data_IF_537127582652
#
_entry.id   IF_537127582652
#
_cell.length_a   1.000
_cell.length_b   1.000
_cell.length_c   1.000
_cell.angle_alpha   90.00
_cell.angle_beta   90.00
_cell.angle_gamma   90.00
#
_symmetry.space_group_name_H-M   'P 1'
#
loop_
_entity.id
_entity.type
_entity.pdbx_description
1 polymer ?
#
# COMPACT_ATOMS: atom_id res chain seq x y z
N UNK A 1 -16.51 8.23 -38.87
CA UNK A 1 -15.53 6.83 -38.58
C UNK A 1 -16.47 6.88 -37.22
N UNK A 2 -16.79 5.54 -36.89
CA UNK A 2 -17.53 5.30 -35.30
C UNK A 2 -16.51 4.75 -34.98
N UNK A 3 -15.99 4.84 -33.98
CA UNK A 3 -14.72 4.39 -33.14
C UNK A 3 -16.17 3.52 -31.79
N UNK A 4 -15.87 2.08 -32.00
CA UNK A 4 -16.60 1.22 -30.83
C UNK A 4 -15.62 0.70 -29.66
N UNK A 5 -16.15 1.50 -28.58
CA UNK A 5 -15.22 1.64 -27.63
C UNK A 5 -15.93 -0.26 -26.95
N UNK A 6 -15.38 -0.95 -26.95
CA UNK A 6 -15.41 -2.00 -26.21
C UNK A 6 -15.55 -1.92 -24.87
N UNK A 7 -16.21 -1.57 -24.06
CA UNK A 7 -16.60 -1.47 -22.40
C UNK A 7 -16.63 -3.24 -22.24
N UNK A 8 -16.04 -4.12 -22.24
CA UNK A 8 -16.54 -5.22 -21.55
C UNK A 8 -17.05 -5.04 -20.01
N UNK A 9 -18.11 -4.22 -19.79
CA UNK A 9 -18.93 -4.26 -18.41
C UNK A 9 -18.41 -5.61 -17.97
N UNK A 10 -17.61 -5.87 -17.14
CA UNK A 10 -17.21 -6.97 -16.43
C UNK A 10 -18.60 -7.01 -15.36
N UNK A 11 -20.05 -7.76 -15.69
CA UNK A 11 -20.96 -8.24 -14.83
C UNK A 11 -20.01 -8.91 -13.61
N UNK A 12 -20.42 -8.02 -12.30
CA UNK A 12 -19.31 -8.74 -10.85
C UNK A 12 -20.27 -9.91 -10.89
N UNK A 13 -18.53 -10.58 -11.05
CA UNK A 13 -18.60 -12.28 -10.58
C UNK A 13 -18.18 -11.61 -9.22
N UNK A 14 -18.77 -11.91 -7.94
CA UNK A 14 -18.22 -12.25 -6.96
C UNK A 14 -17.71 -14.02 -7.17
N UNK A 15 -16.32 -13.72 -7.48
CA UNK A 15 -15.61 -14.53 -6.94
C UNK A 15 -15.26 -13.88 -5.85
N UNK A 16 -16.46 -15.27 -4.82
CA UNK A 16 -15.80 -15.17 -3.32
C UNK A 16 -14.38 -15.74 -4.14
N UNK A 17 -13.25 -14.69 -3.33
CA UNK A 17 -12.22 -15.88 -3.20
C UNK A 17 -11.41 -16.21 -2.44
N UNK A 18 -12.61 -17.03 -1.75
CA UNK A 18 -12.40 -18.62 -1.68
C UNK A 18 -10.86 -18.69 -1.52
N UNK A 19 -9.78 -18.53 -0.72
CA UNK A 19 -8.34 -19.14 -0.74
C UNK A 19 -9.01 -20.54 -0.66
N UNK A 20 -8.55 -21.17 -1.84
CA UNK A 20 -9.10 -22.76 -1.93
C UNK A 20 -8.70 -23.56 -0.76
N UNK A 21 -9.51 -23.96 -0.35
CA UNK A 21 -9.15 -25.19 0.82
C UNK A 21 -9.08 -26.13 -0.15
N UNK A 22 -7.78 -26.53 -1.01
CA UNK A 22 -7.09 -27.65 -1.89
C UNK A 22 -6.04 -28.59 -1.26
N UNK A 23 -6.30 -29.15 -0.38
CA UNK A 23 -5.23 -30.13 0.21
C UNK A 23 -4.97 -30.94 -0.98
N UNK A 24 -4.26 -30.70 -1.54
CA UNK A 24 -3.39 -31.82 -2.40
C UNK A 24 -2.11 -31.98 -1.56
N UNK A 25 -2.09 -33.77 -1.44
CA UNK A 25 -1.08 -34.28 -1.01
C UNK A 25 0.23 -34.04 -2.04
N UNK A 26 0.99 -32.71 -2.17
CA UNK A 26 2.04 -32.60 -2.68
C UNK A 26 3.20 -32.39 -2.31
N UNK A 27 4.09 -33.33 -2.33
CA UNK A 27 5.45 -33.55 -2.43
C UNK A 27 6.19 -31.97 -1.17
N UNK A 28 5.72 -32.05 0.10
CA UNK A 28 6.17 -30.58 0.83
C UNK A 28 8.03 -30.66 0.88
N UNK A 29 8.54 -30.39 -0.46
CA UNK A 29 9.84 -29.35 0.55
C UNK A 29 9.68 -28.12 0.94
N UNK A 30 9.49 -28.27 1.71
CA UNK A 30 9.49 -27.34 2.96
C UNK A 30 10.88 -26.73 3.66
N UNK A 31 11.15 -25.30 2.54
CA UNK A 31 11.72 -24.85 2.60
C UNK A 31 12.03 -24.41 3.77
N UNK A 32 12.80 -24.23 4.99
CA UNK A 32 12.67 -23.79 6.28
C UNK A 32 13.50 -22.75 6.62
N UNK A 33 12.58 -21.34 6.48
CA UNK A 33 13.48 -20.27 6.24
C UNK A 33 13.52 -19.36 7.96
N UNK A 34 15.01 -19.49 8.42
CA UNK A 34 15.40 -19.17 9.59
C UNK A 34 14.21 -18.05 9.84
N UNK A 35 13.96 -18.05 11.13
CA UNK A 35 13.21 -16.75 11.81
C UNK A 35 14.21 -15.72 11.82
N UNK A 36 14.91 -15.65 11.62
CA UNK A 36 15.27 -14.38 11.62
C UNK A 36 15.58 -13.68 10.13
N UNK A 37 15.09 -14.31 9.44
CA UNK A 37 14.56 -13.87 8.02
C UNK A 37 14.10 -13.57 7.59
N UNK A 38 12.24 -13.39 8.67
CA UNK A 38 11.34 -13.03 8.05
C UNK A 38 11.18 -11.99 9.64
N UNK A 39 10.28 -10.87 9.01
CA UNK A 39 9.51 -9.94 9.79
C UNK A 39 8.69 -10.84 10.41
N UNK A 40 9.89 -10.48 11.86
CA UNK A 40 8.43 -11.36 13.10
C UNK A 40 8.21 -10.09 14.06
N UNK A 41 8.51 -9.28 13.26
CA UNK A 41 7.98 -7.59 14.34
C UNK A 41 6.40 -8.10 14.11
N UNK A 42 5.81 -8.59 15.07
CA UNK A 42 4.28 -8.19 15.38
C UNK A 42 3.92 -6.91 15.20
N UNK A 43 2.66 -6.81 14.42
CA UNK A 43 1.85 -5.28 14.31
C UNK A 43 1.42 -4.68 15.73
N UNK A 44 2.24 -3.78 15.04
CA UNK A 44 2.28 -2.40 16.56
C UNK A 44 1.07 -1.94 17.34
N UNK A 45 1.46 -2.21 18.35
CA UNK A 45 0.59 -2.29 19.71
C UNK A 45 -0.27 -0.78 19.59
N UNK A 46 -1.50 -0.02 20.12
CA UNK A 46 -1.63 1.18 20.45
C UNK A 46 -0.52 2.12 21.28
N UNK A 47 0.01 1.26 22.51
CA UNK A 47 0.57 1.77 23.14
C UNK A 47 2.04 1.61 23.04
N UNK A 48 2.84 1.08 21.80
CA UNK A 48 3.83 1.09 20.93
C UNK A 48 3.77 2.63 20.24
N UNK A 49 2.55 2.75 19.37
CA UNK A 49 2.39 3.81 18.16
C UNK A 49 2.53 5.00 19.04
N UNK A 50 1.69 5.00 20.21
CA UNK A 50 1.33 6.60 21.48
C UNK A 50 3.07 6.97 21.35
N UNK A 51 3.88 6.27 21.75
CA UNK A 51 5.29 6.28 22.03
C UNK A 51 6.02 7.45 20.88
N UNK A 52 5.40 6.40 19.41
CA UNK A 52 6.87 7.36 18.26
C UNK A 52 6.17 8.68 18.35
N UNK A 53 7.57 9.39 17.80
CA UNK A 53 7.01 10.71 17.53
C UNK A 53 7.34 10.54 16.35
N UNK A 54 7.31 11.79 15.46
CA UNK A 54 7.60 11.64 13.65
C UNK A 54 8.32 11.86 13.35
N UNK A 55 9.62 12.40 14.20
CA UNK A 55 11.05 12.05 13.48
C UNK A 55 11.14 10.43 13.30
N UNK A 56 11.28 10.11 14.84
CA UNK A 56 11.17 8.45 14.87
C UNK A 56 11.04 7.64 13.79
N UNK A 57 9.56 7.80 13.59
CA UNK A 57 8.19 7.37 12.41
C UNK A 57 9.31 7.82 10.37
N UNK A 58 9.64 8.67 10.37
CA UNK A 58 10.21 9.32 9.22
C UNK A 58 11.24 8.28 9.26
N UNK A 59 12.81 8.29 10.44
CA UNK A 59 13.53 7.63 10.19
C UNK A 59 13.54 5.87 10.06
N UNK A 60 12.10 5.55 10.92
CA UNK A 60 12.25 4.02 10.13
C UNK A 60 11.67 4.08 9.08
N UNK A 61 11.20 5.23 8.46
CA UNK A 61 10.46 4.84 6.79
C UNK A 61 12.08 5.06 5.94
N UNK A 62 12.69 5.99 6.03
CA UNK A 62 13.89 5.91 5.63
C UNK A 62 14.81 4.81 5.74
N UNK A 63 15.10 4.18 6.64
CA UNK A 63 16.04 2.73 7.09
C UNK A 63 15.57 1.74 6.25
N UNK A 64 13.92 1.86 6.53
CA UNK A 64 13.20 0.62 5.81
C UNK A 64 13.34 0.64 4.24
N UNK A 65 13.47 2.11 3.55
CA UNK A 65 13.62 2.47 2.52
C UNK A 65 14.99 2.21 1.91
N UNK A 66 16.27 2.15 2.39
CA UNK A 66 17.46 2.07 2.09
C UNK A 66 17.66 0.08 2.27
N UNK A 67 17.10 -0.28 2.87
CA UNK A 67 16.96 -1.80 2.91
C UNK A 67 16.48 -1.98 1.40
N UNK A 68 15.37 -1.31 1.11
CA UNK A 68 14.57 -2.06 -0.22
C UNK A 68 15.90 -1.59 -1.05
N UNK A 69 16.59 -0.36 -1.14
CA UNK A 69 17.14 0.07 -2.35
C UNK A 69 19.02 -1.46 -2.23
N UNK A 70 18.83 -1.69 -1.35
CA UNK A 70 19.73 -2.35 -0.69
C UNK A 70 19.62 -4.07 -1.05
N UNK A 71 18.44 -4.17 -1.19
CA UNK A 71 17.90 -5.69 -1.61
C UNK A 71 17.99 -6.55 -0.33
N UNK A 72 18.16 -5.93 0.87
CA UNK A 72 17.85 -6.44 2.07
C UNK A 72 16.12 -6.64 2.67
N UNK A 73 15.52 -7.02 2.07
CA UNK A 73 14.06 -6.92 2.26
C UNK A 73 14.51 -8.73 2.90
N UNK A 74 13.34 -8.87 3.86
CA UNK A 74 13.10 -9.97 5.17
C UNK A 74 11.82 -10.73 4.42
N UNK A 75 11.68 -11.76 4.68
CA UNK A 75 10.14 -12.77 4.55
C UNK A 75 9.37 -12.16 4.60
N UNK A 76 8.21 -12.24 4.49
CA UNK A 76 7.08 -11.33 5.53
C UNK A 76 5.75 -12.60 5.13
N UNK A 77 5.13 -12.98 6.57
CA UNK A 77 3.98 -14.01 6.38
C UNK A 77 2.37 -13.38 6.80
N UNK A 78 2.35 -12.69 5.20
CA UNK A 78 1.03 -11.81 5.08
C UNK A 78 -0.09 -12.57 5.58
N UNK A 79 -0.77 -13.49 5.24
CA UNK A 79 -1.57 -14.41 6.06
C UNK A 79 -1.32 -14.27 7.64
N UNK A 80 -0.87 -14.09 8.26
CA UNK A 80 -0.44 -14.19 9.64
C UNK A 80 -0.35 -12.73 10.01
N UNK A 81 0.36 -12.26 9.59
CA UNK A 81 -0.17 -10.47 9.88
C UNK A 81 -1.56 -9.96 9.81
N UNK A 82 -2.15 -10.16 8.98
CA UNK A 82 -3.65 -9.79 8.45
C UNK A 82 -4.46 -10.42 9.73
N UNK A 83 -4.40 -11.53 10.14
CA UNK A 83 -4.97 -12.10 11.12
C UNK A 83 -4.69 -11.59 11.99
N UNK A 84 -3.36 -10.93 12.83
CA UNK A 84 -3.12 -10.03 13.79
C UNK A 84 -3.84 -8.41 13.53
N UNK A 85 -3.48 -8.13 12.92
CA UNK A 85 -4.19 -6.68 12.55
C UNK A 85 -5.72 -6.77 12.38
N UNK A 86 -6.87 -7.92 11.92
CA UNK A 86 -7.80 -7.61 11.93
C UNK A 86 -8.13 -7.27 13.33
N UNK A 87 -7.42 -7.76 14.25
CA UNK A 87 -8.01 -7.34 16.04
C UNK A 87 -7.73 -6.15 16.54
N UNK A 88 -7.30 -5.45 15.59
CA UNK A 88 -6.73 -3.87 15.30
C UNK A 88 -5.40 -3.92 15.01
N UNK A 89 -5.35 -2.58 14.20
CA UNK A 89 -4.38 -1.77 13.91
C UNK A 89 -3.95 -0.44 14.08
N UNK A 90 -2.80 0.07 14.44
CA UNK A 90 -2.41 0.95 14.87
C UNK A 90 -1.03 1.78 14.12
N UNK A 91 -1.06 1.66 12.22
CA UNK A 91 -0.50 2.69 11.68
C UNK A 91 0.27 3.71 12.00
N UNK A 92 2.06 3.02 11.91
CA UNK A 92 2.68 4.46 12.66
C UNK A 92 2.56 5.98 11.56
N UNK A 93 2.46 5.63 10.10
CA UNK A 93 2.12 6.56 9.00
C UNK A 93 0.91 6.22 7.92
N UNK A 94 0.48 7.15 7.02
CA UNK A 94 -0.31 6.96 6.22
C UNK A 94 0.39 7.47 5.01
N UNK A 95 0.48 6.54 3.72
CA UNK A 95 0.72 7.06 2.63
C UNK A 95 0.36 7.20 1.62
N UNK A 96 -0.12 8.49 1.23
CA UNK A 96 -0.83 8.66 -0.33
C UNK A 96 0.39 8.75 -1.26
N UNK A 97 0.00 7.39 -1.89
CA UNK A 97 0.69 7.05 -3.48
C UNK A 97 0.30 6.72 -5.01
N UNK A 98 0.68 7.08 -5.78
CA UNK A 98 0.35 6.72 -7.28
C UNK A 98 0.15 5.14 -7.28
N UNK A 99 -1.24 5.06 -8.28
CA UNK A 99 -1.98 3.85 -8.28
C UNK A 99 -0.88 2.71 -8.93
N UNK A 100 0.79 3.16 -9.53
CA UNK A 100 1.57 2.66 -10.20
C UNK A 100 2.01 1.18 -9.55
N UNK A 101 2.07 0.39 -10.16
CA UNK A 101 2.14 -1.29 -9.42
C UNK A 101 3.87 -1.29 -9.43
N UNK A 102 4.48 -0.57 -9.82
CA UNK A 102 5.72 -0.22 -9.51
C UNK A 102 6.09 0.08 -8.34
N UNK A 103 5.49 0.20 -7.53
CA UNK A 103 5.70 1.48 -6.26
C UNK A 103 4.89 0.57 -5.52
N UNK A 104 5.45 -0.53 -4.95
CA UNK A 104 4.69 -1.73 -3.55
C UNK A 104 5.24 -0.80 -2.56
N UNK A 105 4.54 0.02 -1.88
CA UNK A 105 4.75 1.00 -0.77
C UNK A 105 5.09 -0.03 0.76
N UNK A 106 4.63 -1.28 0.96
CA UNK A 106 5.18 -1.50 1.79
C UNK A 106 6.38 -2.31 1.29
N UNK A 107 7.25 -2.81 0.53
CA UNK A 107 7.85 -3.09 0.15
C UNK A 107 8.90 -1.90 0.03
N UNK A 108 8.74 -1.11 -0.79
CA UNK A 108 9.90 0.18 -0.48
C UNK A 108 10.22 0.26 0.95
N UNK A 109 9.21 0.65 1.99
CA UNK A 109 9.50 1.51 3.62
C UNK A 109 9.66 -0.26 4.17
N UNK A 110 10.08 -1.08 3.21
CA UNK A 110 10.61 -2.31 4.38
C UNK A 110 9.27 -2.76 5.57
N UNK A 111 8.29 -2.52 5.39
CA UNK A 111 7.07 -2.46 6.62
C UNK A 111 6.21 -3.58 6.23
N UNK A 112 5.54 -4.20 7.39
CA UNK A 112 3.91 -5.08 7.41
C UNK A 112 3.07 -4.62 7.00
N UNK A 113 2.08 -5.61 6.98
CA UNK A 113 0.56 -5.28 6.55
C UNK A 113 -0.04 -4.80 8.52
N UNK A 114 -0.44 -3.68 8.49
CA UNK A 114 -0.60 -3.19 9.76
C UNK A 114 -0.05 -2.43 10.27
N UNK A 115 1.27 -1.80 9.69
CA UNK A 115 2.02 -0.70 9.95
C UNK A 115 2.22 0.40 9.24
N UNK A 116 1.23 0.81 8.03
CA UNK A 116 1.21 1.67 7.01
C UNK A 116 -0.02 1.71 6.62
N UNK A 117 -0.86 2.67 6.55
CA UNK A 117 -2.07 2.95 5.81
C UNK A 117 -1.48 3.60 4.40
N UNK A 118 -2.38 3.29 3.48
CA UNK A 118 -2.23 3.50 2.45
C UNK A 118 -2.88 3.89 1.42
N UNK A 119 -3.29 5.22 0.81
CA UNK A 119 -4.32 5.77 -0.16
C UNK A 119 -3.05 5.73 -1.79
N UNK A 120 -3.96 5.04 -2.70
CA UNK A 120 -3.93 4.72 -3.96
C UNK A 120 -4.36 5.03 -5.34
N UNK A 121 -3.64 6.21 -5.54
CA UNK A 121 -4.57 7.07 -6.81
C UNK A 121 -3.83 7.51 -8.13
N UNK A 122 -4.06 7.60 -9.04
CA UNK A 122 -2.76 7.88 -10.34
C UNK A 122 -2.38 9.40 -9.67
N UNK A 123 -1.43 9.65 -10.07
CA UNK A 123 -0.68 11.16 -9.61
C UNK A 123 -0.26 11.14 -8.41
N UNK A 124 -1.00 10.58 -7.18
CA UNK A 124 -1.17 10.67 -6.20
C UNK A 124 -1.72 12.00 -5.17
N UNK A 125 -2.50 12.25 -6.62
CA UNK A 125 -3.48 13.57 -6.32
C UNK A 125 -4.61 13.09 -5.28
N UNK A 126 -5.33 14.54 -4.41
CA UNK A 126 -5.94 14.42 -3.29
C UNK A 126 -7.28 14.45 -3.77
N UNK A 127 -8.39 14.19 -3.32
CA UNK A 127 -9.89 14.27 -3.45
C UNK A 127 -10.40 14.33 -1.93
N UNK A 128 -11.90 14.66 -1.30
CA UNK A 128 -12.15 14.44 -0.39
C UNK A 128 -12.51 13.34 0.11
N UNK A 129 -12.49 12.25 -0.32
CA UNK A 129 -12.36 10.86 0.63
C UNK A 129 -11.10 10.61 0.64
N UNK A 130 -9.99 10.79 -0.12
CA UNK A 130 -8.66 10.63 0.34
C UNK A 130 -7.97 11.23 1.43
N UNK A 131 -8.78 13.02 1.34
CA UNK A 131 -8.33 13.67 2.69
C UNK A 131 -9.07 13.36 3.46
N UNK A 132 -10.22 12.60 3.61
CA UNK A 132 -10.90 12.42 4.82
C UNK A 132 -10.21 10.69 5.28
N UNK A 133 -9.78 10.17 4.96
CA UNK A 133 -9.25 9.19 5.00
C UNK A 133 -7.81 9.40 5.26
N UNK A 134 -6.85 10.75 5.43
CA UNK A 134 -5.76 10.62 6.02
C UNK A 134 -6.26 11.33 6.78
N UNK A 135 -6.75 12.38 7.35
CA UNK A 135 -7.74 12.61 8.72
C UNK A 135 -8.17 11.55 9.59
N UNK A 136 -8.70 10.94 9.16
CA UNK A 136 -9.19 9.08 9.77
C UNK A 136 -7.60 8.88 10.25
N UNK A 137 -6.88 8.91 9.39
CA UNK A 137 -5.54 8.13 9.64
C UNK A 137 -4.83 8.44 11.01
N UNK A 138 -4.52 9.76 11.17
CA UNK A 138 -3.91 10.90 11.61
C UNK A 138 -5.10 10.85 13.28
N UNK A 139 -6.56 11.57 13.45
CA UNK A 139 -6.82 11.73 13.89
C UNK A 139 -7.79 10.56 15.11
N UNK A 140 -8.12 9.38 14.25
CA UNK A 140 -8.70 8.13 14.88
C UNK A 140 -8.02 7.04 14.95
N UNK A 141 -6.94 6.95 14.06
CA UNK A 141 -5.98 5.92 14.02
C UNK A 141 -4.66 6.59 14.95
N UNK A 142 -4.53 7.28 14.97
CA UNK A 142 -3.23 7.54 15.89
C UNK A 142 -2.02 7.89 14.71
N UNK A 143 -1.62 8.07 13.56
CA UNK A 143 -0.82 7.89 12.41
C UNK A 143 -0.06 9.23 12.85
N UNK A 144 1.18 9.15 12.86
CA UNK A 144 1.85 10.25 13.36
C UNK A 144 2.55 11.14 11.74
N UNK A 145 2.77 10.31 10.51
CA UNK A 145 3.32 10.96 9.61
C UNK A 145 2.47 10.94 8.53
N UNK A 146 1.89 11.93 8.19
CA UNK A 146 1.38 12.00 6.33
C UNK A 146 2.50 11.92 4.77
N UNK A 147 2.66 10.66 4.27
CA UNK A 147 3.87 11.14 3.28
C UNK A 147 3.29 11.00 2.19
N UNK A 148 3.07 12.31 1.04
CA UNK A 148 3.34 11.93 -0.41
C UNK A 148 4.09 11.60 -1.04
N UNK A 149 4.26 10.45 -1.39
CA UNK A 149 5.04 9.43 -2.72
C UNK A 149 4.53 9.09 -3.51
N UNK A 150 5.50 10.76 -4.40
CA UNK A 150 5.57 10.43 -5.75
C UNK A 150 6.67 9.35 -6.10
N UNK A 151 6.92 9.50 -7.51
CA UNK A 151 7.10 8.26 -8.57
C UNK A 151 8.16 9.32 -9.80
N UNK A 152 9.34 8.63 -10.19
CA UNK A 152 9.91 8.74 -11.46
C UNK A 152 8.81 8.17 -12.76
N UNK A 153 8.90 8.77 -13.93
CA UNK A 153 7.95 8.00 -14.89
C UNK A 153 7.12 8.51 -14.55
N UNK A 154 6.00 8.93 -13.64
CA UNK A 154 4.67 8.80 -13.79
C UNK A 154 4.14 8.80 -14.94
N UNK A 155 2.91 7.64 -15.40
CA UNK A 155 2.03 8.14 -16.73
C UNK A 155 0.88 8.77 -16.02
N UNK A 156 0.43 9.28 -15.12
CA UNK A 156 -0.55 10.35 -15.04
C UNK A 156 0.21 11.34 -14.72
N UNK A 157 0.98 12.61 -14.82
CA UNK A 157 1.83 13.03 -14.70
C UNK A 157 1.79 13.33 -16.43
N UNK A 158 2.80 12.38 -16.90
CA UNK A 158 3.16 12.39 -18.43
C UNK A 158 1.35 12.55 -19.41
N UNK A 159 0.34 11.83 -18.93
CA UNK A 159 -0.65 12.24 -19.33
C UNK A 159 -1.35 13.58 -19.19
N UNK A 160 -1.02 14.75 -18.21
CA UNK A 160 -1.36 15.46 -18.00
C UNK A 160 -0.55 16.72 -18.50
N UNK A 161 0.62 16.50 -19.02
CA UNK A 161 1.77 17.42 -20.08
C UNK A 161 0.75 17.11 -21.48
N UNK A 162 0.78 15.90 -21.39
CA UNK A 162 0.26 15.78 -23.30
C UNK A 162 -1.23 16.10 -23.62
N UNK A 163 -2.16 16.59 -21.92
CA UNK A 163 -3.38 17.09 -22.29
C UNK A 163 -3.89 16.19 -22.74
N UNK A 164 -4.03 15.27 -22.13
CA UNK A 164 -5.20 13.72 -22.77
C UNK A 164 -6.65 13.89 -21.92
N UNK A 165 -7.44 14.34 -22.84
CA UNK A 165 -9.03 14.37 -22.88
C UNK A 165 -9.66 12.71 -23.31
N UNK A 166 -9.50 12.14 -21.81
CA UNK A 166 -10.78 11.00 -22.28
C UNK A 166 -11.60 10.85 -20.63
N UNK A 167 -12.49 10.51 -20.91
CA UNK A 167 -13.61 10.38 -20.28
C UNK A 167 -13.60 10.86 -18.59
N UNK A 168 -13.00 9.89 -17.48
CA UNK A 168 -13.14 10.79 -15.71
C UNK A 168 -11.44 10.81 -15.89
N UNK A 169 -10.47 10.87 -16.86
CA UNK A 169 -8.86 10.73 -16.82
C UNK A 169 -9.20 12.15 -16.93
N UNK A 170 -9.89 13.03 -17.94
CA UNK A 170 -10.03 14.55 -18.27
C UNK A 170 -9.79 15.39 -16.69
N UNK A 171 -10.65 15.26 -15.87
CA UNK A 171 -11.42 15.99 -14.96
C UNK A 171 -10.28 15.03 -13.77
N UNK A 172 -9.52 14.73 -13.48
CA UNK A 172 -8.64 14.15 -12.94
C UNK A 172 -7.52 14.50 -13.08
N UNK A 173 -6.62 14.12 -14.06
CA UNK A 173 -5.66 15.38 -14.60
C UNK A 173 -5.87 16.62 -14.52
N UNK A 174 -6.50 17.30 -14.30
CA UNK A 174 -7.05 18.95 -14.21
C UNK A 174 -6.82 19.00 -12.94
N UNK A 175 -6.03 18.01 -11.80
CA UNK A 175 -5.74 18.23 -10.16
C UNK A 175 -4.20 18.31 -10.39
N UNK A 176 -3.44 17.65 -11.53
CA UNK A 176 -2.60 17.54 -11.27
C UNK A 176 -1.31 18.92 -12.20
#
# INVERSE_FOLDING_TARGET
MKLHFNIAVATAFICALSACTQTKPGMETSVLIPDSLIITSQVLTKAQQEKLTPDEVIESLKEGNQDFVEDRLTVRNNSQRVREAALGQYPKAVILSCLDSRVPVEDVFHTGIGDLFVARVAGNITNEDILGSLEYACKVSGSKVIVVLGHEYCGAVKSAIDDVKLGNITNMLAKI
#
